data_IF_592271967785
#
_entry.id   IF_592271967785
#
_cell.length_a   1.000
_cell.length_b   1.000
_cell.length_c   1.000
_cell.angle_alpha   90.00
_cell.angle_beta   90.00
_cell.angle_gamma   90.00
#
_symmetry.space_group_name_H-M   'P 1'
#
loop_
_entity.id
_entity.type
_entity.pdbx_description
1 polymer ?
#
# COMPACT_ATOMS: atom_id res chain seq x y z
N UNK A 1 25.43 9.74 1.31
CA UNK A 1 24.03 8.89 2.26
C UNK A 1 24.23 7.21 1.57
N UNK A 2 23.84 6.71 2.89
CA UNK A 2 23.98 5.15 2.65
C UNK A 2 22.52 4.39 2.96
N UNK A 3 21.74 3.71 1.79
CA UNK A 3 20.48 3.22 2.30
C UNK A 3 20.66 1.43 2.32
N UNK A 4 19.68 1.80 3.23
CA UNK A 4 19.82 0.05 3.97
C UNK A 4 18.49 -0.06 3.53
N UNK A 5 18.08 -1.02 2.80
CA UNK A 5 16.93 -1.22 2.19
C UNK A 5 16.41 -2.56 2.71
N UNK A 6 15.08 -2.96 3.84
CA UNK A 6 14.76 -3.80 4.39
C UNK A 6 15.67 -4.23 5.57
N UNK A 7 16.12 -3.09 6.39
CA UNK A 7 17.38 -3.06 7.52
C UNK A 7 16.88 -3.92 8.49
N UNK A 8 16.12 -4.82 8.89
CA UNK A 8 15.83 -5.68 9.71
C UNK A 8 15.39 -7.03 9.11
N UNK A 9 15.69 -7.60 8.07
CA UNK A 9 15.95 -8.69 7.38
C UNK A 9 17.50 -9.27 7.58
N UNK A 10 18.13 -8.72 8.17
CA UNK A 10 19.68 -9.39 8.93
C UNK A 10 19.77 -8.97 10.65
N UNK A 11 20.82 -9.67 11.09
CA UNK A 11 21.16 -8.95 12.39
C UNK A 11 21.83 -7.98 12.37
N UNK A 12 21.59 -6.88 12.05
CA UNK A 12 22.04 -5.46 12.22
C UNK A 12 23.24 -5.14 13.16
N UNK A 13 22.38 -5.03 14.36
CA UNK A 13 23.78 -5.24 15.23
C UNK A 13 25.11 -5.75 14.81
N UNK A 14 25.18 -7.12 14.60
CA UNK A 14 26.30 -7.74 14.72
C UNK A 14 26.66 -7.47 13.36
N UNK A 15 26.03 -7.40 11.96
CA UNK A 15 26.73 -6.92 10.94
C UNK A 15 27.30 -5.51 10.90
N UNK A 16 26.53 -4.11 11.75
CA UNK A 16 27.03 -2.78 11.60
C UNK A 16 27.42 -2.45 13.12
N UNK A 17 27.14 -3.67 13.99
CA UNK A 17 27.54 -2.63 15.11
C UNK A 17 28.71 -1.53 15.65
N UNK A 18 29.68 -2.16 14.53
CA UNK A 18 31.34 -1.18 14.82
C UNK A 18 30.58 0.00 14.12
N UNK A 19 30.10 0.08 12.97
CA UNK A 19 29.59 1.52 12.28
C UNK A 19 28.49 2.13 13.46
N UNK A 20 27.50 1.33 14.15
CA UNK A 20 27.15 1.79 14.67
C UNK A 20 27.32 3.14 15.73
N UNK A 21 29.13 2.73 16.43
CA UNK A 21 29.95 2.64 17.49
C UNK A 21 30.39 4.00 17.10
N UNK A 22 30.62 3.98 15.49
CA UNK A 22 31.94 5.15 15.21
C UNK A 22 31.09 6.14 14.44
N UNK A 23 29.88 6.08 14.14
CA UNK A 23 28.71 7.16 14.02
C UNK A 23 28.41 8.31 15.28
N UNK A 24 29.01 7.48 16.56
CA UNK A 24 28.82 8.32 17.67
C UNK A 24 30.10 9.32 17.47
N UNK A 25 31.28 8.57 17.34
CA UNK A 25 32.81 9.33 17.59
C UNK A 25 33.32 9.67 16.28
N UNK A 26 32.90 9.05 15.21
CA UNK A 26 33.53 10.29 13.88
C UNK A 26 34.24 9.11 13.26
N UNK A 27 34.63 8.05 14.11
CA UNK A 27 35.98 7.81 13.76
C UNK A 27 35.60 5.93 13.26
N UNK A 28 35.72 5.77 12.25
CA UNK A 28 35.55 3.66 12.18
C UNK A 28 36.79 3.29 12.13
N UNK A 29 37.20 2.75 12.85
CA UNK A 29 38.84 1.60 12.82
C UNK A 29 38.03 0.19 11.91
N UNK A 30 38.91 -0.08 11.22
CA UNK A 30 38.49 -1.57 10.15
C UNK A 30 39.76 -1.80 10.60
N UNK A 31 39.30 -3.24 11.45
CA UNK A 31 40.73 -4.38 11.60
C UNK A 31 40.89 -4.84 10.41
N UNK A 32 42.23 -5.17 10.29
CA UNK A 32 42.83 -5.68 9.49
C UNK A 32 43.04 -5.36 7.57
N UNK A 33 42.63 -4.17 7.99
CA UNK A 33 42.77 -3.12 6.65
C UNK A 33 44.54 -2.91 6.86
N UNK A 34 45.00 -2.24 5.80
CA UNK A 34 46.60 -1.65 5.48
C UNK A 34 46.59 -0.06 6.16
N UNK A 35 47.68 0.26 6.96
CA UNK A 35 47.08 1.31 7.47
C UNK A 35 46.50 2.96 7.59
N UNK A 36 46.66 2.96 6.03
CA UNK A 36 46.34 4.32 5.36
C UNK A 36 44.94 4.15 5.50
N UNK A 37 43.97 2.48 5.88
CA UNK A 37 42.88 2.97 5.73
C UNK A 37 42.07 2.51 7.28
N UNK A 38 43.21 1.94 8.29
CA UNK A 38 42.83 1.62 9.66
C UNK A 38 42.00 2.75 10.50
N UNK A 39 41.69 4.01 9.94
CA UNK A 39 40.99 4.89 10.49
C UNK A 39 40.44 6.07 9.73
N UNK A 40 39.39 5.53 9.40
CA UNK A 40 38.25 6.44 8.11
C UNK A 40 37.38 7.23 9.48
N UNK A 41 38.05 8.76 8.90
CA UNK A 41 36.48 9.66 9.82
C UNK A 41 35.40 9.77 8.40
N UNK A 42 34.23 9.24 9.72
CA UNK A 42 33.20 9.98 8.88
C UNK A 42 32.73 11.00 8.76
N UNK A 43 32.06 11.46 7.66
CA UNK A 43 31.56 12.60 7.56
C UNK A 43 31.07 13.44 8.13
N UNK A 44 30.53 14.49 8.71
CA UNK A 44 29.77 15.43 9.63
C UNK A 44 28.21 15.10 8.88
N UNK A 45 27.96 14.77 7.38
CA UNK A 45 26.89 14.88 6.73
C UNK A 45 26.93 13.37 6.02
N UNK A 46 27.77 12.78 6.87
CA UNK A 46 27.03 11.17 6.42
C UNK A 46 25.80 10.63 7.25
N UNK A 47 24.69 10.26 6.36
CA UNK A 47 23.30 9.88 6.68
C UNK A 47 23.09 8.62 5.98
N UNK A 48 22.47 8.04 7.24
CA UNK A 48 21.40 6.41 6.91
C UNK A 48 19.92 6.16 6.92
N UNK A 49 19.86 6.11 6.28
CA UNK A 49 18.26 5.89 5.64
C UNK A 49 18.60 3.99 5.65
N UNK A 50 17.60 3.83 6.84
CA UNK A 50 17.01 2.31 6.17
C UNK A 50 15.50 2.60 6.37
N UNK A 51 14.59 1.75 5.51
CA UNK A 51 13.64 0.99 5.25
C UNK A 51 13.26 -0.31 6.04
N UNK A 52 12.45 -0.16 6.94
CA UNK A 52 11.67 -1.69 7.80
C UNK A 52 10.37 -1.77 7.22
N UNK A 53 10.40 -3.52 6.92
CA UNK A 53 9.04 -3.80 6.31
C UNK A 53 7.87 -4.74 8.31
N UNK A 54 7.34 -4.03 8.24
CA UNK A 54 6.86 -4.56 9.80
C UNK A 54 5.51 -5.42 9.41
N UNK A 55 5.22 -5.97 8.25
CA UNK A 55 4.54 -6.70 7.43
C UNK A 55 4.57 -8.12 8.28
N UNK A 56 5.90 -8.22 7.70
CA UNK A 56 6.74 -9.89 8.05
C UNK A 56 7.22 -9.80 9.45
N UNK A 57 6.55 -9.52 10.39
CA UNK A 57 7.08 -9.84 11.71
C UNK A 57 8.03 -11.08 12.03
N UNK A 58 7.14 -12.23 11.72
CA UNK A 58 7.59 -13.31 11.49
C UNK A 58 9.19 -13.84 11.61
N UNK A 59 9.50 -13.30 10.24
CA UNK A 59 11.25 -13.98 9.62
C UNK A 59 11.90 -12.86 9.98
N UNK A 60 11.30 -11.45 10.51
CA UNK A 60 12.74 -10.17 10.67
C UNK A 60 12.93 -10.40 12.22
N UNK A 61 14.34 -9.95 11.92
CA UNK A 61 15.09 -9.44 13.56
C UNK A 61 14.78 -8.46 14.33
N UNK A 62 14.68 -8.32 15.49
CA UNK A 62 14.07 -7.29 16.37
C UNK A 62 15.14 -6.66 16.32
N UNK A 63 15.35 -5.37 16.16
CA UNK A 63 16.19 -4.16 16.56
C UNK A 63 16.56 -4.08 18.26
N UNK A 64 17.94 -4.04 18.30
CA UNK A 64 18.23 -3.57 19.67
C UNK A 64 17.28 -2.22 19.83
N UNK A 65 17.06 -1.99 21.06
CA UNK A 65 16.72 -0.19 21.74
C UNK A 65 17.93 0.48 21.98
N UNK A 66 19.24 -0.27 22.22
CA UNK A 66 20.73 0.58 21.90
C UNK A 66 20.79 0.96 20.04
N UNK A 67 20.08 0.18 19.25
CA UNK A 67 20.00 0.86 17.81
C UNK A 67 18.74 1.46 17.52
N UNK A 68 17.73 1.62 17.86
CA UNK A 68 16.43 2.02 17.77
C UNK A 68 16.76 3.65 18.68
N UNK A 69 17.08 3.67 19.53
CA UNK A 69 17.67 5.28 20.50
C UNK A 69 18.38 5.71 19.45
N UNK A 70 19.16 5.13 18.47
CA UNK A 70 20.09 6.21 17.44
C UNK A 70 19.40 6.61 16.27
N UNK A 71 18.12 6.09 15.96
CA UNK A 71 18.00 6.52 14.56
C UNK A 71 15.97 7.46 14.93
N UNK A 72 16.13 8.43 14.09
CA UNK A 72 14.19 8.68 14.15
C UNK A 72 13.73 8.24 13.20
N UNK A 73 12.69 7.50 13.76
CA UNK A 73 11.76 6.88 13.24
C UNK A 73 10.57 7.42 12.52
N UNK A 74 10.43 7.10 11.02
CA UNK A 74 9.04 8.08 10.28
C UNK A 74 8.12 6.65 10.41
N UNK A 75 6.99 6.87 10.10
CA UNK A 75 5.92 5.60 9.87
C UNK A 75 5.27 5.97 8.75
N UNK A 76 5.18 5.05 7.35
CA UNK A 76 5.12 5.45 6.49
C UNK A 76 3.07 4.73 6.43
N UNK A 77 1.99 5.00 6.62
CA UNK A 77 0.93 5.14 6.61
C UNK A 77 0.25 4.73 5.06
N UNK A 78 -0.44 4.02 4.83
CA UNK A 78 -1.41 4.37 3.81
C UNK A 78 -2.14 5.52 3.53
N UNK A 79 -2.30 5.49 2.41
CA UNK A 79 -2.71 6.95 1.76
C UNK A 79 -4.26 6.99 2.57
N UNK A 80 -4.64 7.90 2.99
CA UNK A 80 -6.19 8.35 3.66
C UNK A 80 -7.17 8.53 2.71
N UNK A 81 -8.49 8.04 2.94
CA UNK A 81 -9.88 8.66 1.68
C UNK A 81 -9.67 9.71 1.37
N UNK A 82 -9.34 10.93 1.90
CA UNK A 82 -8.91 12.65 1.94
C UNK A 82 -7.87 12.53 0.90
N UNK A 83 -6.78 11.86 0.51
CA UNK A 83 -6.43 11.65 -0.87
C UNK A 83 -6.25 10.39 -1.72
N UNK A 84 -7.34 10.03 -2.06
CA UNK A 84 -7.64 9.28 -3.12
C UNK A 84 -7.62 9.88 -4.36
N UNK A 85 -7.95 10.77 -4.66
CA UNK A 85 -7.42 11.37 -6.19
C UNK A 85 -5.80 11.24 -6.32
N UNK A 86 -5.09 11.87 -5.73
CA UNK A 86 -3.45 11.66 -5.59
C UNK A 86 -3.16 10.43 -5.57
N UNK A 87 -3.58 9.94 -4.45
CA UNK A 87 -3.25 7.99 -4.50
C UNK A 87 -3.18 7.59 -6.33
N UNK A 88 -4.69 7.75 -6.84
CA UNK A 88 -5.07 6.96 -7.87
C UNK A 88 -4.12 7.70 -9.46
N UNK A 89 -3.82 9.39 -9.15
CA UNK A 89 -2.80 10.23 -10.09
C UNK A 89 -1.35 9.43 -10.07
N UNK A 90 -0.87 8.92 -8.63
CA UNK A 90 0.37 8.50 -8.74
C UNK A 90 0.32 6.99 -8.66
N UNK A 91 -0.36 6.60 -8.23
CA UNK A 91 -0.17 4.81 -8.83
C UNK A 91 -0.50 4.68 -10.28
N UNK A 92 -1.36 5.69 -11.10
CA UNK A 92 -1.69 5.80 -12.27
C UNK A 92 -0.53 5.95 -13.48
N UNK A 93 0.33 7.32 -12.78
CA UNK A 93 1.91 8.02 -13.31
C UNK A 93 2.54 6.80 -13.37
N UNK A 94 2.70 5.94 -11.97
CA UNK A 94 3.77 4.99 -12.14
C UNK A 94 3.56 4.14 -12.85
N UNK A 95 2.83 3.32 -13.02
CA UNK A 95 2.53 2.38 -13.84
C UNK A 95 2.25 2.76 -15.71
N UNK A 96 2.09 3.95 -15.75
CA UNK A 96 2.39 4.41 -17.16
C UNK A 96 3.94 4.37 -17.30
N UNK A 97 4.75 4.78 -16.28
CA UNK A 97 6.27 5.29 -16.13
C UNK A 97 6.82 3.27 -16.46
N UNK A 98 6.55 2.74 -15.53
CA UNK A 98 6.65 1.75 -15.82
C UNK A 98 6.57 0.46 -17.25
N UNK A 99 5.73 0.52 -17.32
CA UNK A 99 5.48 0.40 -19.07
C UNK A 99 5.88 0.91 -20.24
N UNK A 100 6.52 2.11 -19.97
CA UNK A 100 7.26 2.88 -20.72
C UNK A 100 6.09 3.91 -21.86
N UNK A 101 4.84 3.64 -21.38
CA UNK A 101 3.84 4.11 -22.13
C UNK A 101 3.70 5.97 -22.28
N UNK A 102 4.86 6.27 -21.24
CA UNK A 102 5.21 7.61 -21.53
C UNK A 102 6.08 8.38 -22.57
N UNK A 103 6.60 7.32 -23.67
CA UNK A 103 7.43 7.47 -24.80
C UNK A 103 6.28 7.98 -26.07
N UNK A 104 6.90 9.06 -26.25
CA UNK A 104 6.22 9.48 -27.89
C UNK A 104 6.31 8.44 -28.86
N UNK A 105 5.33 8.09 -29.41
CA UNK A 105 5.02 7.00 -30.96
C UNK A 105 4.54 8.09 -31.14
N UNK A 106 4.91 8.15 -33.02
CA UNK A 106 4.16 9.03 -33.90
C UNK A 106 3.98 10.25 -33.35
N UNK A 107 4.74 11.50 -32.47
CA UNK A 107 4.23 12.34 -31.73
C UNK A 107 3.38 12.36 -30.71
N UNK A 108 3.13 11.28 -30.36
CA UNK A 108 1.86 11.30 -29.27
C UNK A 108 2.18 10.50 -28.42
N UNK A 109 1.59 10.52 -26.84
CA UNK A 109 1.94 9.57 -25.70
C UNK A 109 1.07 8.16 -25.97
N UNK A 110 1.80 7.42 -25.73
CA UNK A 110 0.66 6.25 -25.56
C UNK A 110 -0.32 5.77 -25.26
N UNK A 111 -0.23 6.28 -23.89
CA UNK A 111 -1.45 6.27 -22.70
C UNK A 111 -2.34 7.34 -22.73
N UNK A 112 -2.14 8.50 -23.61
CA UNK A 112 -3.45 9.54 -23.69
C UNK A 112 -4.32 9.04 -24.55
N UNK A 113 -4.66 8.40 -25.26
CA UNK A 113 -5.82 6.80 -25.79
C UNK A 113 -6.92 6.56 -24.58
N UNK A 114 -5.80 6.34 -23.67
CA UNK A 114 -6.41 6.06 -22.80
C UNK A 114 -7.05 6.60 -21.20
N UNK A 115 -5.73 7.54 -20.74
CA UNK A 115 -6.09 8.31 -19.61
C UNK A 115 -5.05 10.13 -19.94
N UNK A 116 -5.45 11.06 -19.14
CA UNK A 116 -5.30 12.01 -19.33
C UNK A 116 -4.74 12.46 -17.84
N UNK A 117 -3.35 13.10 -17.74
CA UNK A 117 -2.73 12.63 -16.62
C UNK A 117 -2.76 14.93 -16.22
N UNK A 118 -3.24 15.38 -15.10
CA UNK A 118 -2.78 16.60 -14.68
C UNK A 118 -1.61 16.45 -13.83
N UNK A 119 -0.78 17.14 -14.00
CA UNK A 119 0.54 17.09 -13.32
C UNK A 119 0.53 17.83 -12.52
N UNK A 120 -0.40 19.21 -12.83
CA UNK A 120 -0.52 19.90 -11.74
C UNK A 120 -1.30 19.72 -10.68
N UNK A 121 -2.52 19.48 -10.65
CA UNK A 121 -3.81 18.99 -10.08
C UNK A 121 -3.52 17.63 -9.43
N UNK A 122 -2.90 17.12 -10.01
CA UNK A 122 -2.29 15.51 -9.48
C UNK A 122 -3.80 14.80 -9.98
N UNK A 123 -4.22 14.69 -10.58
CA UNK A 123 -5.76 14.23 -10.81
C UNK A 123 -5.73 13.24 -12.32
N UNK A 124 -6.25 12.48 -12.63
CA UNK A 124 -6.41 11.48 -13.52
C UNK A 124 -7.91 12.02 -13.86
N UNK A 125 -7.92 12.50 -15.39
CA UNK A 125 -9.12 12.49 -16.89
C UNK A 125 -9.04 11.39 -17.73
N UNK A 126 -10.40 10.87 -17.95
CA UNK A 126 -10.20 9.90 -18.80
C UNK A 126 -10.11 10.56 -20.22
N UNK A 127 -9.64 10.02 -21.60
CA UNK A 127 -9.79 10.32 -22.41
C UNK A 127 -10.83 9.56 -22.91
N UNK A 128 -12.01 10.46 -24.07
CA UNK A 128 -13.27 9.28 -24.29
C UNK A 128 -12.77 8.08 -25.57
N UNK A 129 -13.03 7.10 -24.42
CA UNK A 129 -12.50 6.01 -25.24
C UNK A 129 -13.18 5.49 -26.33
N UNK A 130 -13.06 4.92 -27.54
CA UNK A 130 -13.72 4.62 -28.40
C UNK A 130 -14.88 3.37 -27.76
N UNK A 131 -14.86 2.46 -26.97
CA UNK A 131 -15.76 1.84 -26.88
C UNK A 131 -16.88 2.12 -26.25
N UNK A 132 -17.14 3.80 -25.77
CA UNK A 132 -17.91 4.28 -25.05
C UNK A 132 -17.87 3.98 -23.51
N UNK A 133 -16.87 2.97 -22.96
CA UNK A 133 -16.65 2.65 -21.35
C UNK A 133 -15.73 3.50 -20.87
N UNK A 134 -17.21 3.89 -19.47
CA UNK A 134 -16.38 4.99 -18.56
C UNK A 134 -15.02 4.12 -18.26
N UNK A 135 -14.19 4.48 -18.35
CA UNK A 135 -12.91 4.06 -18.19
C UNK A 135 -11.91 4.70 -16.58
N UNK A 136 -12.75 5.74 -16.15
CA UNK A 136 -12.84 6.41 -15.08
C UNK A 136 -12.97 5.59 -13.77
N UNK A 137 -15.04 5.17 -14.34
CA UNK A 137 -15.33 4.39 -13.63
C UNK A 137 -14.66 3.27 -12.85
N UNK A 138 -13.51 2.49 -14.17
CA UNK A 138 -13.10 1.66 -13.71
C UNK A 138 -11.65 2.06 -12.54
N UNK A 139 -11.07 3.07 -13.07
CA UNK A 139 -10.19 3.29 -12.47
C UNK A 139 -10.49 3.87 -10.57
N UNK A 140 -11.31 4.01 -10.85
CA UNK A 140 -12.18 4.27 -9.47
C UNK A 140 -12.93 3.37 -8.73
N UNK A 141 -13.33 2.35 -9.43
CA UNK A 141 -13.54 0.95 -8.81
C UNK A 141 -12.73 0.63 -8.04
N UNK A 142 -11.13 0.12 -9.09
CA UNK A 142 -9.92 -0.32 -8.48
C UNK A 142 -9.64 0.02 -7.21
N UNK A 143 -9.42 1.58 -6.85
CA UNK A 143 -9.43 2.18 -6.10
C UNK A 143 -10.31 1.18 -5.22
N UNK A 144 -11.54 1.64 -4.85
CA UNK A 144 -12.51 1.26 -3.85
C UNK A 144 -12.83 -0.04 -3.73
N UNK A 145 -12.39 -1.01 -4.51
CA UNK A 145 -12.08 -2.30 -4.09
C UNK A 145 -11.11 -2.54 -3.34
N UNK A 146 -9.49 -1.78 -3.75
CA UNK A 146 -8.27 -2.07 -3.07
C UNK A 146 -8.58 -1.56 -1.23
N UNK A 147 -9.37 -0.79 -1.32
CA UNK A 147 -9.42 0.21 -0.38
C UNK A 147 -10.28 -0.09 0.66
N UNK A 148 -11.87 -1.29 0.24
CA UNK A 148 -12.00 -1.83 0.89
C UNK A 148 -11.19 -2.70 1.99
N UNK A 149 -10.47 -4.12 0.96
CA UNK A 149 -9.85 -4.60 1.59
C UNK A 149 -8.79 -3.93 2.65
N UNK A 150 -8.23 -2.79 2.33
CA UNK A 150 -7.59 -1.80 3.22
C UNK A 150 -8.42 -1.59 4.90
N UNK A 151 -9.46 -1.98 5.01
CA UNK A 151 -9.83 -2.00 6.34
C UNK A 151 -9.82 -3.18 7.33
N UNK A 152 -9.41 -4.36 6.36
CA UNK A 152 -9.34 -5.30 6.89
C UNK A 152 -7.42 -5.56 7.05
N UNK A 153 -6.79 -5.23 6.15
CA UNK A 153 -5.33 -5.74 5.27
C UNK A 153 -4.62 -4.21 4.96
N UNK A 154 -3.68 -3.62 5.92
CA UNK A 154 -2.83 -2.71 5.24
C UNK A 154 -1.91 -2.59 3.75
N UNK A 155 -2.78 -2.27 2.57
CA UNK A 155 -2.33 -2.70 1.34
C UNK A 155 -1.87 -1.15 0.57
N UNK A 156 -0.28 -1.29 0.49
CA UNK A 156 0.47 -0.20 -0.11
C UNK A 156 0.00 0.20 -1.70
N UNK A 157 0.49 1.56 -2.11
CA UNK A 157 -0.31 2.46 -3.25
C UNK A 157 0.55 1.54 -4.49
N UNK A 158 1.72 0.39 -4.23
CA UNK A 158 2.18 -0.42 -5.17
C UNK A 158 1.16 -1.27 -5.78
N UNK A 159 0.21 -1.50 -4.63
CA UNK A 159 -0.83 -3.12 -5.38
C UNK A 159 -1.50 -2.14 -6.49
N UNK A 160 -1.93 -0.67 -6.02
CA UNK A 160 -3.04 -0.36 -6.91
C UNK A 160 -2.15 -0.04 -8.02
N UNK A 161 -0.97 0.37 -8.15
CA UNK A 161 -0.09 0.38 -9.25
C UNK A 161 -0.01 -0.29 -10.24
N UNK A 162 0.34 -1.84 -9.68
CA UNK A 162 0.36 -3.42 -10.05
C UNK A 162 -1.21 -3.50 -10.98
N UNK A 163 -2.51 -2.86 -9.94
CA UNK A 163 -3.81 -3.39 -10.57
C UNK A 163 -3.66 -2.22 -11.53
N UNK A 164 -3.42 -1.18 -11.99
CA UNK A 164 -3.44 -0.10 -13.34
C UNK A 164 -2.77 -0.58 -14.36
N UNK A 165 -1.35 -1.27 -13.85
CA UNK A 165 -0.50 -1.63 -15.29
C UNK A 165 -1.31 -2.79 -16.02
N UNK A 166 -1.96 -3.85 -15.39
CA UNK A 166 -2.04 -4.77 -15.85
C UNK A 166 -3.82 -4.69 -16.73
N UNK A 167 -4.46 -3.55 -16.09
CA UNK A 167 -5.82 -3.17 -16.70
C UNK A 167 -5.12 -2.12 -18.10
N UNK A 168 -4.50 -1.45 -18.29
CA UNK A 168 -3.83 -0.90 -19.14
C UNK A 168 -3.49 -2.02 -20.27
N UNK A 169 -2.34 -2.90 -19.66
CA UNK A 169 -2.24 -3.66 -20.71
C UNK A 169 -3.31 -4.44 -21.26
N UNK A 170 -4.34 -5.09 -20.48
CA UNK A 170 -5.57 -5.27 -21.08
C UNK A 170 -6.52 -4.16 -21.87
N UNK A 171 -6.39 -3.10 -21.60
CA UNK A 171 -6.98 -1.99 -22.72
C UNK A 171 -6.29 -2.32 -23.74
N UNK A 172 -4.98 -2.14 -24.12
CA UNK A 172 -4.01 -2.21 -25.56
C UNK A 172 -4.29 -3.49 -26.08
N UNK A 173 -4.37 -4.59 -25.26
CA UNK A 173 -4.39 -5.65 -25.73
C UNK A 173 -6.34 -5.47 -26.52
N UNK A 174 -7.03 -4.90 -26.20
CA UNK A 174 -8.27 -4.91 -27.31
C UNK A 174 -9.38 -5.76 -26.08
N UNK A 175 -8.87 -5.92 -24.71
CA UNK A 175 -9.97 -6.53 -23.93
C UNK A 175 -11.05 -5.36 -23.39
N UNK A 176 -11.80 -5.70 -23.04
CA UNK A 176 -12.80 -5.30 -22.69
C UNK A 176 -12.35 -4.22 -20.91
N UNK A 177 -12.91 -3.31 -20.79
CA UNK A 177 -12.64 -2.38 -19.64
C UNK A 177 -13.09 -3.14 -18.26
N UNK A 178 -13.90 -3.67 -18.57
CA UNK A 178 -14.76 -4.40 -17.48
C UNK A 178 -13.79 -5.50 -17.10
N UNK A 179 -13.13 -6.83 -18.48
CA UNK A 179 -12.50 -8.20 -18.59
C UNK A 179 -10.85 -7.61 -18.07
N UNK A 180 -11.11 -6.64 -18.56
CA UNK A 180 -9.80 -6.08 -17.92
C UNK A 180 -9.14 -5.39 -16.70
N UNK A 181 -10.02 -5.07 -15.67
CA UNK A 181 -10.53 -5.04 -14.53
C UNK A 181 -10.60 -6.15 -13.96
N UNK A 182 -11.81 -6.68 -14.32
CA UNK A 182 -11.88 -7.89 -13.13
C UNK A 182 -10.15 -9.44 -13.44
N UNK A 183 -9.44 -8.94 -14.58
CA UNK A 183 -8.09 -9.80 -14.81
C UNK A 183 -6.98 -8.81 -13.81
N UNK A 184 -7.39 -7.21 -13.70
CA UNK A 184 -6.52 -6.82 -13.20
C UNK A 184 -6.28 -6.82 -11.68
N UNK A 185 -7.52 -7.18 -10.98
CA UNK A 185 -7.91 -7.53 -9.39
C UNK A 185 -7.37 -8.96 -9.30
N UNK A 186 -8.28 -9.84 -10.28
CA UNK A 186 -7.66 -11.50 -9.93
C UNK A 186 -6.04 -11.32 -9.37
N UNK A 187 -5.40 -10.95 -10.81
CA UNK A 187 -3.54 -11.10 -10.66
C UNK A 187 -3.22 -10.42 -9.29
N UNK A 188 -3.86 -9.28 -9.13
CA UNK A 188 -2.83 -8.58 -8.21
C UNK A 188 -3.66 -8.37 -6.90
N UNK A 189 -4.96 -7.99 -6.28
CA UNK A 189 -5.24 -8.07 -5.11
C UNK A 189 -5.85 -9.64 -4.75
N UNK A 190 -6.15 -10.45 -5.45
CA UNK A 190 -6.82 -11.73 -4.27
C UNK A 190 -5.85 -12.45 -4.27
N UNK A 191 -4.47 -12.39 -4.42
CA UNK A 191 -3.67 -13.29 -3.59
C UNK A 191 -3.03 -12.69 -2.66
N UNK A 192 -3.16 -11.05 -2.16
CA UNK A 192 -3.22 -10.87 -1.16
C UNK A 192 -4.28 -10.73 0.04
N UNK A 193 -5.41 -11.85 -0.29
CA UNK A 193 -6.37 -11.96 0.32
C UNK A 193 -5.76 -13.54 1.44
N UNK A 194 -4.77 -14.15 0.53
CA UNK A 194 -4.95 -15.79 1.06
C UNK A 194 -4.61 -15.87 2.40
N UNK A 195 -4.41 -14.92 3.19
CA UNK A 195 -3.64 -14.93 4.59
C UNK A 195 -4.67 -14.07 5.63
N UNK A 196 -6.26 -13.89 5.08
CA UNK A 196 -6.76 -13.30 5.44
C UNK A 196 -8.35 -14.75 6.47
N UNK A 197 -8.35 -14.19 7.50
CA UNK A 197 -9.71 -15.10 7.79
C UNK A 197 -11.21 -14.94 7.15
N UNK A 198 -11.82 -16.47 7.57
CA UNK A 198 -12.42 -16.16 6.66
C UNK A 198 -14.03 -14.81 7.45
N UNK A 199 -14.12 -14.97 8.41
CA UNK A 199 -14.94 -13.49 8.75
C UNK A 199 -14.76 -12.27 7.76
N UNK A 200 -13.11 -11.75 7.68
CA UNK A 200 -12.43 -10.72 7.16
C UNK A 200 -13.03 -10.90 5.65
N UNK A 201 -12.82 -11.80 4.60
CA UNK A 201 -13.32 -12.40 3.54
C UNK A 201 -15.00 -12.00 3.53
N UNK A 202 -15.94 -12.50 4.43
CA UNK A 202 -17.46 -12.69 4.44
C UNK A 202 -17.70 -10.74 4.67
N UNK A 203 -16.97 -10.42 5.20
CA UNK A 203 -17.41 -8.78 5.31
C UNK A 203 -16.92 -7.71 4.45
N UNK A 204 -15.53 -7.67 3.43
CA UNK A 204 -15.34 -7.35 2.50
C UNK A 204 -16.29 -7.91 1.22
N UNK A 205 -16.84 -9.11 0.67
CA UNK A 205 -18.08 -9.58 0.39
C UNK A 205 -19.19 -8.92 0.79
N UNK A 206 -19.64 -8.30 2.15
CA UNK A 206 -20.72 -7.26 2.64
C UNK A 206 -20.55 -6.42 2.03
N UNK A 207 -19.39 -5.65 2.18
CA UNK A 207 -19.19 -4.06 1.91
C UNK A 207 -19.70 -4.16 0.15
N UNK A 208 -19.35 -4.97 -0.75
CA UNK A 208 -19.46 -5.03 -1.79
C UNK A 208 -20.49 -5.06 -2.53
N UNK A 209 -21.55 -5.80 -1.61
CA UNK A 209 -23.06 -5.96 -1.99
C UNK A 209 -23.83 -5.18 -1.04
N UNK A 210 -23.41 -3.79 -0.64
CA UNK A 210 -24.36 -2.56 0.40
C UNK A 210 -24.94 -3.40 1.38
N UNK A 211 -24.37 -4.74 2.13
CA UNK A 211 -25.06 -5.67 2.84
C UNK A 211 -24.34 -5.55 4.21
N UNK A 212 -23.72 -4.53 4.35
CA UNK A 212 -22.64 -4.46 6.06
C UNK A 212 -23.49 -4.19 6.58
N UNK A 213 -24.73 -3.87 7.02
CA UNK A 213 -25.59 -3.38 8.23
C UNK A 213 -26.15 -5.06 8.53
N UNK A 214 -26.86 -5.23 7.86
CA UNK A 214 -27.19 -6.38 7.54
C UNK A 214 -26.26 -8.00 8.09
N UNK A 215 -24.60 -7.89 7.94
CA UNK A 215 -23.86 -8.58 7.97
C UNK A 215 -23.83 -8.55 9.87
N UNK A 216 -23.41 -6.85 9.58
CA UNK A 216 -23.05 -6.98 11.47
C UNK A 216 -24.11 -7.24 12.77
N UNK A 217 -25.91 -7.08 11.81
CA UNK A 217 -26.68 -7.79 12.86
C UNK A 217 -26.98 -9.11 12.87
N UNK A 218 -26.66 -9.60 11.60
CA UNK A 218 -26.32 -11.71 11.49
C UNK A 218 -25.02 -12.03 12.36
N UNK A 219 -24.02 -11.75 12.37
CA UNK A 219 -22.94 -12.28 13.05
C UNK A 219 -22.97 -11.85 14.25
N UNK A 220 -23.54 -11.03 14.88
CA UNK A 220 -23.95 -10.83 16.22
C UNK A 220 -24.08 -11.65 17.02
N UNK A 221 -25.60 -12.43 16.26
CA UNK A 221 -26.85 -13.12 16.75
C UNK A 221 -26.16 -14.60 16.66
N UNK A 222 -25.30 -15.01 15.41
CA UNK A 222 -24.84 -16.38 15.40
C UNK A 222 -24.26 -16.94 16.62
N UNK A 223 -24.47 -18.46 16.72
CA UNK A 223 -23.22 -19.19 17.66
C UNK A 223 -22.09 -18.89 17.72
N UNK A 224 -21.67 -18.53 16.33
CA UNK A 224 -20.09 -18.45 16.31
C UNK A 224 -20.06 -16.95 16.08
N UNK A 225 -20.53 -16.16 16.95
CA UNK A 225 -20.20 -14.72 17.05
C UNK A 225 -18.25 -14.21 17.56
N UNK A 226 -17.78 -15.08 18.29
CA UNK A 226 -16.51 -15.19 18.60
C UNK A 226 -15.44 -15.18 18.06
N UNK A 227 -15.85 -15.75 16.43
CA UNK A 227 -15.12 -15.74 15.35
C UNK A 227 -15.37 -14.32 14.73
N UNK A 228 -16.31 -13.47 15.13
CA UNK A 228 -16.43 -12.23 14.17
C UNK A 228 -16.17 -10.84 15.09
N UNK A 229 -16.20 -11.13 16.23
CA UNK A 229 -15.65 -9.98 17.11
C UNK A 229 -15.02 -9.17 16.76
N UNK A 230 -13.08 -9.57 16.30
CA UNK A 230 -12.24 -9.01 15.64
C UNK A 230 -12.85 -8.23 14.53
N UNK A 231 -13.78 -8.81 13.78
CA UNK A 231 -14.01 -8.27 12.45
C UNK A 231 -15.07 -6.95 12.92
N UNK A 232 -16.03 -7.32 13.59
CA UNK A 232 -17.54 -6.31 14.05
C UNK A 232 -16.91 -5.57 14.12
N UNK A 233 -15.56 -5.29 15.27
CA UNK A 233 -14.75 -3.96 16.00
C UNK A 233 -14.16 -3.31 14.56
N UNK A 234 -13.57 -4.23 13.93
CA UNK A 234 -12.80 -3.19 12.69
C UNK A 234 -13.65 -2.49 12.35
N UNK A 235 -14.86 -2.98 11.56
CA UNK A 235 -16.07 -2.29 10.77
C UNK A 235 -16.84 -1.33 11.51
N UNK A 236 -16.42 -1.41 13.32
CA UNK A 236 -17.31 -0.29 14.12
C UNK A 236 -16.50 0.87 14.06
N UNK A 237 -14.96 0.33 14.29
CA UNK A 237 -13.86 1.94 14.19
C UNK A 237 -13.82 2.51 12.83
N UNK A 238 -13.82 1.72 11.94
CA UNK A 238 -14.13 2.60 10.60
C UNK A 238 -15.40 3.08 10.14
N UNK A 239 -16.29 3.05 10.62
CA UNK A 239 -18.23 3.44 10.45
C UNK A 239 -17.60 4.97 11.22
N UNK A 240 -17.37 4.82 12.35
CA UNK A 240 -16.97 5.82 13.47
C UNK A 240 -16.05 7.16 12.77
N UNK A 241 -14.73 6.19 12.49
CA UNK A 241 -13.53 6.98 11.50
C UNK A 241 -14.49 8.33 10.54
N UNK A 242 -15.61 7.16 9.83
CA UNK A 242 -16.69 7.97 8.66
C UNK A 242 -17.24 9.00 8.75
N UNK A 243 -17.32 9.16 10.63
CA UNK A 243 -18.42 9.75 11.20
C UNK A 243 -19.86 9.37 11.00
N UNK A 244 -19.96 8.05 10.66
CA UNK A 244 -21.28 7.02 10.98
C UNK A 244 -21.85 7.08 11.88
N UNK A 245 -21.73 7.36 13.01
CA UNK A 245 -21.81 6.73 14.60
C UNK A 245 -23.54 7.05 14.85
N UNK A 246 -24.63 7.47 14.22
CA UNK A 246 -25.70 7.43 14.11
C UNK A 246 -26.08 5.84 13.47
N UNK A 247 -25.26 5.56 12.31
CA UNK A 247 -25.37 4.14 12.09
C UNK A 247 -25.91 2.68 12.80
N UNK A 248 -24.21 3.02 13.78
CA UNK A 248 -23.51 2.31 14.81
C UNK A 248 -24.82 2.27 15.78
N UNK A 249 -24.82 3.57 16.25
CA UNK A 249 -26.17 3.81 17.62
C UNK A 249 -27.15 3.08 17.30
N UNK A 250 -27.80 4.01 16.03
CA UNK A 250 -29.74 3.37 15.20
C UNK A 250 -29.83 1.39 15.17
N UNK A 251 -28.76 1.11 14.87
CA UNK A 251 -28.88 -0.23 14.03
C UNK A 251 -28.15 -1.19 14.90
N UNK A 252 -27.38 -1.05 16.08
CA UNK A 252 -26.86 -1.99 16.69
C UNK A 252 -27.29 -1.92 18.35
N UNK A 253 -27.47 -0.48 18.79
CA UNK A 253 -27.67 -0.76 20.29
C UNK A 253 -28.67 -0.55 20.60
N UNK A 254 -29.95 -0.53 19.65
CA UNK A 254 -31.59 -0.98 19.90
C UNK A 254 -31.64 -2.45 19.96
N UNK A 255 -31.04 -2.78 21.59
CA UNK A 255 -31.63 -4.16 22.67
C UNK A 255 -30.63 -3.63 23.73
#
# INVERSE_FOLDING_TARGET
>A
WLIIDEFNRAEIDKAFGQLFTSLRTRQLKIPDMDESFKDLTIPKDFRIIGTLNTADKHFLFNLSDALKSRFAYIELDIPKPNQKEQEIYYAMNGAIKELDLDKKIDGKLAYESYVTLDHGAKTVTTAKSDDGSNFRVRIVQAYNTLYTVRIFKKLGTAILKLIYQNFLVGRMMGISSLESLDNALTTNLIPQLENLSLPFIEAIEAFHSDNLINFIKNKSKEKNREDYVETVQIITDYLSEQGLDHIIATELIDK
#
